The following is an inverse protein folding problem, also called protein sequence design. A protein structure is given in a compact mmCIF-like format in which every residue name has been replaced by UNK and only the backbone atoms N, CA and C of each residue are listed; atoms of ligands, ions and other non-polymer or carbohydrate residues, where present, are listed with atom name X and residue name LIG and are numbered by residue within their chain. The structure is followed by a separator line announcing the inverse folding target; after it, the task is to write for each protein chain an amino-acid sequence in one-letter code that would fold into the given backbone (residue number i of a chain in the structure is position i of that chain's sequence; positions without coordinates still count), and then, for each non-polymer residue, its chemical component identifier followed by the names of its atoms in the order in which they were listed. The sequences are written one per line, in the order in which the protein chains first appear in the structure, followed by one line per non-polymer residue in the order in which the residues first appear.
data_IF_703236835061
#
_entry.id   IF_703236835061
#
_cell.length_a   1.000
_cell.length_b   1.000
_cell.length_c   1.000
_cell.angle_alpha   90.00
_cell.angle_beta   90.00
_cell.angle_gamma   90.00
#
_symmetry.space_group_name_H-M   'P 1'
#
loop_
_entity.id
_entity.type
_entity.pdbx_description
1 polymer ?
#
# COMPACT_ATOMS: atom_id res chain seq x y z
N UNK A 1 7.35 -22.52 5.91
CA UNK A 1 7.29 -21.58 5.30
C UNK A 1 8.13 -20.53 5.41
N UNK A 2 8.36 -20.03 5.81
CA UNK A 2 9.61 -18.91 6.22
C UNK A 2 10.64 -19.94 5.15
N UNK A 3 11.64 -20.58 5.89
CA UNK A 3 12.69 -21.19 4.75
C UNK A 3 12.55 -21.75 3.96
N UNK A 4 11.44 -21.92 3.02
CA UNK A 4 10.68 -21.84 1.86
C UNK A 4 10.80 -20.75 1.13
N UNK A 5 10.36 -19.21 1.52
CA UNK A 5 10.67 -17.68 1.05
C UNK A 5 11.67 -17.51 1.01
N UNK A 6 12.70 -17.97 1.70
CA UNK A 6 13.89 -17.19 2.08
C UNK A 6 14.94 -17.78 0.61
N UNK A 7 14.59 -19.40 0.58
CA UNK A 7 15.43 -20.33 -0.25
C UNK A 7 14.82 -19.56 -1.88
N UNK A 8 13.77 -18.95 -2.16
CA UNK A 8 13.65 -18.08 -3.18
C UNK A 8 14.05 -16.91 -3.14
N UNK A 9 14.17 -16.03 -2.16
CA UNK A 9 14.80 -14.75 -2.13
C UNK A 9 13.35 -13.79 -2.07
N UNK A 10 12.30 -14.91 -1.80
CA UNK A 10 10.54 -13.60 -1.88
C UNK A 10 10.73 -12.77 -0.66
N UNK A 11 11.73 -13.43 0.89
CA UNK A 11 12.08 -12.41 2.13
C UNK A 11 12.58 -11.12 1.47
N UNK A 12 11.90 -10.20 0.68
CA UNK A 12 12.51 -8.60 0.48
C UNK A 12 11.59 -7.74 0.70
N UNK A 13 11.53 -6.45 0.89
CA UNK A 13 10.61 -5.60 1.27
C UNK A 13 9.68 -5.41 -0.03
N UNK A 14 10.47 -4.99 -0.96
CA UNK A 14 9.63 -4.71 -1.84
C UNK A 14 8.82 -5.96 -2.52
N UNK A 15 8.93 -6.98 -2.60
CA UNK A 15 8.16 -8.44 -2.65
C UNK A 15 6.83 -8.67 -2.03
N UNK A 16 7.16 -8.09 -0.78
CA UNK A 16 6.14 -8.27 0.12
C UNK A 16 5.42 -6.96 0.53
N UNK A 17 5.94 -6.18 0.45
CA UNK A 17 5.07 -4.74 0.74
C UNK A 17 3.99 -4.06 -0.52
N UNK A 18 4.65 -5.15 -1.78
CA UNK A 18 3.82 -4.55 -2.96
C UNK A 18 2.64 -5.69 -3.70
N UNK A 19 2.71 -6.57 -2.18
CA UNK A 19 1.18 -7.97 -2.46
C UNK A 19 0.11 -7.39 -1.41
N UNK A 20 -0.82 -6.98 -1.62
CA UNK A 20 -1.95 -6.84 -0.99
C UNK A 20 -2.13 -7.11 0.45
N UNK A 21 -1.22 -8.48 0.90
CA UNK A 21 -1.69 -8.85 2.12
C UNK A 21 -0.57 -9.09 2.78
N UNK A 22 0.42 -8.72 2.07
CA UNK A 22 1.68 -8.29 2.56
C UNK A 22 1.92 -6.97 3.12
N UNK A 23 1.34 -6.07 2.55
CA UNK A 23 1.03 -4.61 2.67
C UNK A 23 0.18 -4.39 3.91
N UNK A 24 -0.97 -5.03 4.30
CA UNK A 24 -2.12 -4.89 5.15
C UNK A 24 -1.54 -5.47 6.13
N UNK A 25 -0.49 -6.65 6.28
CA UNK A 25 -0.10 -7.08 7.73
C UNK A 25 1.33 -6.38 8.18
N UNK A 26 1.89 -5.27 7.22
CA UNK A 26 2.88 -5.18 7.49
C UNK A 26 2.52 -3.39 8.27
N UNK A 27 0.91 -2.76 7.57
CA UNK A 27 0.28 -2.03 7.95
C UNK A 27 0.30 -1.82 9.60
N UNK A 28 -0.80 -3.11 9.54
CA UNK A 28 -1.40 -3.61 10.93
C UNK A 28 0.13 -3.68 11.96
N UNK A 29 1.28 -4.03 11.43
CA UNK A 29 1.97 -4.15 12.46
C UNK A 29 3.01 -2.60 12.58
N UNK A 30 2.98 -1.61 11.89
CA UNK A 30 3.45 -0.49 11.95
C UNK A 30 2.31 0.15 12.50
N UNK A 31 0.97 -0.46 12.51
CA UNK A 31 0.09 1.41 13.69
C UNK A 31 -0.09 0.38 14.87
N UNK A 32 -0.10 -0.70 15.27
CA UNK A 32 -0.82 -1.53 16.72
C UNK A 32 0.16 -2.39 16.98
N UNK A 33 1.42 -2.08 16.83
CA UNK A 33 2.43 -3.70 17.63
C UNK A 33 3.40 -3.26 17.32
N UNK A 34 4.11 -2.26 16.56
CA UNK A 34 5.72 -1.42 16.99
C UNK A 34 5.10 -1.17 17.63
N UNK A 35 6.50 -0.47 18.73
CA UNK A 35 7.07 -0.18 19.89
C UNK A 35 6.53 1.22 19.80
N UNK A 36 7.08 1.88 18.97
CA UNK A 36 7.55 3.39 18.50
C UNK A 36 6.28 3.89 17.55
N UNK A 37 5.51 4.65 17.48
CA UNK A 37 4.87 4.67 16.39
C UNK A 37 5.92 5.08 15.16
N UNK A 38 5.68 4.69 14.17
CA UNK A 38 5.71 4.89 12.78
C UNK A 38 4.72 5.38 11.82
N UNK A 39 4.91 6.94 12.05
CA UNK A 39 4.11 8.27 11.60
C UNK A 39 4.02 7.72 10.01
N UNK A 40 5.40 7.52 9.26
CA UNK A 40 5.31 6.74 7.86
C UNK A 40 4.67 6.55 6.78
N UNK A 41 4.15 5.31 7.82
CA UNK A 41 2.79 5.00 7.34
C UNK A 41 1.67 5.28 7.41
N UNK A 42 1.10 5.70 7.98
CA UNK A 42 -0.12 7.43 8.05
C UNK A 42 0.26 7.92 6.84
N UNK A 43 1.45 8.83 6.60
CA UNK A 43 1.88 9.71 5.55
C UNK A 43 1.66 8.99 4.34
N UNK A 44 2.19 7.66 3.74
CA UNK A 44 2.16 6.97 2.84
C UNK A 44 0.44 6.35 2.62
N UNK A 45 -0.28 6.18 3.01
CA UNK A 45 -1.53 6.59 3.31
C UNK A 45 -2.25 7.62 2.68
N UNK A 46 -2.41 8.55 3.40
CA UNK A 46 -2.92 9.59 3.08
C UNK A 46 -2.21 10.52 1.47
N UNK A 47 -1.10 10.08 1.20
CA UNK A 47 -0.60 10.42 -0.13
C UNK A 47 -1.41 9.11 -1.17
N UNK A 48 -1.79 8.23 -0.76
CA UNK A 48 -1.99 7.31 -1.57
C UNK A 48 -3.76 7.52 -1.82
N UNK A 49 -4.30 8.28 -1.12
CA UNK A 49 -5.71 8.78 -1.02
C UNK A 49 -5.80 9.44 -2.15
N UNK A 50 -4.62 10.85 -1.65
CA UNK A 50 -4.78 11.84 -2.61
C UNK A 50 -4.65 11.73 -4.06
N UNK A 51 -3.66 10.82 -4.58
CA UNK A 51 -3.37 10.30 -5.54
C UNK A 51 -4.79 9.78 -6.34
N UNK A 52 -5.47 8.92 -5.60
CA UNK A 52 -7.38 8.32 -5.94
C UNK A 52 -8.06 9.14 -6.24
N UNK A 53 -8.16 10.59 -5.48
CA UNK A 53 -8.90 11.86 -5.31
C UNK A 53 -9.12 11.99 -6.98
N UNK A 54 -10.56 12.45 -7.11
CA UNK A 54 -10.73 12.61 -8.56
C UNK A 54 -10.69 13.99 -8.81
N UNK A 55 -11.55 15.07 -8.30
CA UNK A 55 -11.24 16.08 -8.36
C UNK A 55 -10.04 16.98 -7.30
N UNK A 56 -9.78 18.01 -8.19
CA UNK A 56 -8.91 18.59 -7.59
C UNK A 56 -8.96 19.61 -6.50
N UNK A 57 -10.49 19.96 -6.21
CA UNK A 57 -10.78 20.79 -4.79
C UNK A 57 -10.56 19.71 -3.50
N UNK A 58 -10.66 18.69 -3.57
CA UNK A 58 -10.40 17.84 -2.70
C UNK A 58 -8.63 17.31 -2.66
N UNK A 59 -8.33 17.06 -3.41
CA UNK A 59 -7.10 17.33 -3.81
C UNK A 59 -6.39 18.60 -2.94
N UNK A 60 -6.71 19.59 -3.22
CA UNK A 60 -5.99 20.58 -2.46
C UNK A 60 -6.35 20.42 -1.47
N UNK A 61 -7.77 20.43 -0.56
CA UNK A 61 -7.97 20.74 0.94
C UNK A 61 -6.78 19.17 1.58
N UNK A 62 -6.60 17.70 0.92
CA UNK A 62 -6.19 17.19 1.32
C UNK A 62 -4.32 17.56 1.77
N UNK A 63 -4.14 18.20 0.29
CA UNK A 63 -2.77 18.62 0.03
C UNK A 63 -2.26 19.31 1.01
N UNK A 64 -3.40 20.27 1.62
CA UNK A 64 -3.22 21.11 2.52
C UNK A 64 -2.95 20.44 4.01
N UNK A 65 -3.68 19.42 4.40
CA UNK A 65 -4.26 19.01 5.93
C UNK A 65 -2.19 17.70 5.67
N UNK A 66 -2.32 17.24 4.74
CA UNK A 66 -0.78 16.44 4.58
C UNK A 66 0.33 17.53 5.10
N UNK A 67 0.45 18.31 3.96
CA UNK A 67 1.38 19.65 4.64
C UNK A 67 1.72 19.93 5.76
N UNK A 68 0.95 19.82 6.81
CA UNK A 68 0.04 20.65 8.27
C UNK A 68 1.12 19.45 8.94
N UNK A 69 0.23 18.72 9.09
CA UNK A 69 0.23 17.37 9.86
C UNK A 69 1.54 16.80 9.92
N UNK A 70 2.05 16.69 8.06
CA UNK A 70 3.09 15.33 8.49
C UNK A 70 4.56 16.22 8.16
N UNK A 71 4.46 17.37 7.40
CA UNK A 71 5.66 17.98 6.77
C UNK A 71 6.21 19.45 7.72
N UNK A 72 5.19 19.92 7.59
CA UNK A 72 5.17 21.32 8.84
C UNK A 72 5.58 21.25 10.70
N UNK A 73 4.92 20.04 11.37
CA UNK A 73 5.86 19.92 12.44
C UNK A 73 6.88 19.12 12.49
N UNK A 74 7.26 18.32 11.24
CA UNK A 74 8.71 17.44 11.33
C UNK A 74 9.72 18.73 11.31
N UNK A 75 9.41 19.92 10.25
CA UNK A 75 10.75 20.58 9.75
C UNK A 75 10.90 21.92 11.09
N UNK A 76 9.78 21.47 11.82
CA UNK A 76 9.41 22.80 13.21
C UNK A 76 10.43 21.78 14.78
N UNK A 77 10.23 20.84 14.07
CA UNK A 77 10.98 19.52 15.01
C UNK A 77 12.33 19.53 15.09
N UNK A 78 13.31 20.12 13.76
CA UNK A 78 14.19 19.61 13.27
C UNK A 78 14.95 18.40 13.04
N UNK A 79 14.03 17.09 13.48
CA UNK A 79 13.99 15.97 13.25
C UNK A 79 13.92 15.29 11.39
N UNK A 80 14.72 16.22 11.17
CA UNK A 80 15.00 16.22 9.42
C UNK A 80 15.45 14.68 9.02
N UNK A 81 14.05 13.89 8.17
CA UNK A 81 14.54 12.86 7.80
C UNK A 81 13.62 13.36 6.12
N UNK A 82 13.30 13.97 5.90
CA UNK A 82 13.16 14.67 4.43
C UNK A 82 13.67 15.36 3.75
N UNK A 83 13.90 15.34 2.45
CA UNK A 83 15.22 15.92 1.63
C UNK A 83 14.38 18.14 1.71
N UNK A 84 15.09 18.61 1.49
CA UNK A 84 14.71 19.95 1.27
C UNK A 84 14.59 20.19 -0.14
N UNK A 85 14.85 19.66 -0.77
CA UNK A 85 14.68 19.90 -2.49
C UNK A 85 12.79 19.24 -2.56
N UNK A 86 12.56 18.34 -1.94
CA UNK A 86 11.25 17.47 -1.92
C UNK A 86 10.08 18.58 -0.89
N UNK A 87 10.74 18.88 0.03
CA UNK A 87 10.07 20.33 0.66
C UNK A 87 9.74 21.36 -0.26
N UNK A 88 10.68 22.04 -0.69
CA UNK A 88 10.52 23.13 -1.61
C UNK A 88 9.73 23.11 -2.79
N UNK A 89 9.56 21.95 -3.49
CA UNK A 89 9.05 21.36 -4.65
C UNK A 89 7.39 21.28 -4.48
N UNK A 90 7.07 20.78 -3.52
CA UNK A 90 5.73 20.26 -2.69
C UNK A 90 5.32 22.00 -2.63
N UNK A 91 5.72 22.63 -1.38
CA UNK A 91 4.83 23.89 -1.35
C UNK A 91 4.70 24.52 -2.51
N UNK A 92 6.07 24.82 -3.34
CA UNK A 92 5.77 25.75 -5.20
C UNK A 92 4.51 24.95 -5.46
N UNK A 93 3.97 23.64 -5.93
CA UNK A 93 2.62 23.10 -6.42
C UNK A 93 1.77 23.22 -4.92
N UNK A 94 1.87 23.43 -3.69
CA UNK A 94 0.85 23.69 -3.13
C UNK A 94 0.21 25.28 -3.05
N UNK A 95 1.42 26.25 -3.62
CA UNK A 95 1.42 27.30 -3.70
C UNK A 95 0.80 27.78 -5.13
N UNK A 96 0.68 27.28 -6.16
CA UNK A 96 0.87 27.42 -7.46
C UNK A 96 -0.79 27.21 -7.26
N UNK A 97 -1.47 25.78 -6.99
CA UNK A 97 -2.72 25.14 -6.76
C UNK A 97 -3.42 26.28 -6.21
N UNK A 98 -2.90 27.47 -5.04
CA UNK A 98 -4.01 28.35 -4.70
C UNK A 98 -4.51 29.03 -6.00
N UNK A 99 -3.92 29.40 -6.80
CA UNK A 99 -3.94 30.43 -8.08
C UNK A 99 -4.39 29.71 -8.94
N UNK A 100 -3.92 28.32 -9.34
CA UNK A 100 -4.52 27.62 -10.78
C UNK A 100 -5.53 26.63 -10.67
N UNK A 101 -6.26 26.46 -9.13
CA UNK A 101 -7.23 25.62 -8.86
C UNK A 101 -6.98 24.09 -9.04
N UNK A 102 -5.62 23.57 -9.46
CA UNK A 102 -5.24 22.21 -10.21
C UNK A 102 -4.22 21.64 -9.44
N UNK A 103 -4.26 20.83 -8.80
CA UNK A 103 -3.35 20.13 -7.70
C UNK A 103 -2.78 18.27 -8.30
N UNK A 104 -1.80 18.73 -9.00
CA UNK A 104 -1.15 17.07 -10.00
C UNK A 104 -1.34 16.29 -8.54
N UNK A 105 -1.89 15.15 -9.26
CA UNK A 105 -1.91 13.87 -8.16
C UNK A 105 -0.70 13.44 -7.78
N UNK A 106 0.57 13.65 -8.63
CA UNK A 106 2.01 12.80 -8.17
C UNK A 106 3.08 14.05 -7.23
N UNK A 107 1.92 15.27 -7.18
CA UNK A 107 2.77 16.14 -5.99
C UNK A 107 3.38 15.54 -4.48
N UNK A 108 2.91 14.12 -4.09
CA UNK A 108 3.53 13.80 -3.34
C UNK A 108 4.71 12.76 -3.74
N UNK A 109 4.45 12.41 -4.68
CA UNK A 109 5.49 11.07 -5.49
C UNK A 109 6.85 10.75 -5.03
N UNK A 110 7.64 11.81 -4.61
CA UNK A 110 8.65 12.03 -4.59
C UNK A 110 9.06 11.31 -2.99
N UNK A 111 7.39 11.89 -1.97
CA UNK A 111 8.27 11.02 -0.57
C UNK A 111 8.06 9.84 -0.41
N UNK A 112 6.78 9.30 -1.15
CA UNK A 112 7.16 7.89 -1.22
C UNK A 112 7.99 7.19 -1.25
N UNK A 113 8.87 7.54 -2.14
CA UNK A 113 10.71 6.88 -2.37
C UNK A 113 10.68 6.95 -0.91
N UNK A 114 11.19 8.69 -0.67
CA UNK A 114 11.60 8.06 1.11
C UNK A 114 11.23 7.43 2.10
N UNK A 115 9.71 7.50 2.52
CA UNK A 115 8.88 7.03 2.96
C UNK A 115 9.38 5.24 3.24
N UNK A 116 9.48 4.69 1.75
CA UNK A 116 9.73 3.41 1.50
C UNK A 116 10.86 3.46 2.06
N UNK A 117 12.16 4.11 2.17
CA UNK A 117 13.33 3.89 1.97
C UNK A 117 13.42 3.75 4.06
N UNK A 118 12.66 4.54 4.55
CA UNK A 118 13.01 4.39 6.23
C UNK A 118 12.08 3.28 6.45
N UNK A 119 11.01 2.68 5.68
CA UNK A 119 11.08 1.50 6.63
C UNK A 119 10.99 0.09 6.11
N UNK A 120 12.04 0.45 5.02
CA UNK A 120 12.52 -0.87 4.92
C UNK A 120 13.74 -1.32 5.13
N UNK A 121 14.50 -0.80 6.27
CA UNK A 121 15.33 -0.94 7.38
C UNK A 121 14.88 -1.85 8.32
N UNK A 122 15.19 -0.95 9.33
CA UNK A 122 15.14 -1.89 10.98
C UNK A 122 13.35 -1.93 10.97
N UNK A 123 12.33 -1.34 10.54
CA UNK A 123 10.90 -1.27 10.87
C UNK A 123 10.64 -3.01 9.88
N UNK A 124 11.21 -3.03 9.23
CA UNK A 124 10.94 -4.25 8.53
C UNK A 124 11.47 -5.59 8.54
N UNK A 125 12.71 -5.53 9.57
CA UNK A 125 13.12 -6.09 10.04
C UNK A 125 12.92 -6.93 11.28
N UNK A 126 11.78 -5.65 11.98
CA UNK A 126 11.09 -5.94 13.20
C UNK A 126 9.63 -6.58 12.74
N UNK A 127 9.30 -6.39 11.72
CA UNK A 127 8.15 -6.93 11.10
C UNK A 127 8.33 -8.41 10.61
N UNK A 128 9.88 -8.45 10.34
CA UNK A 128 9.85 -10.60 9.82
C UNK A 128 9.97 -11.13 10.96
N UNK A 129 10.37 -10.76 11.69
CA UNK A 129 10.33 -11.15 13.39
C UNK A 129 9.37 -11.21 14.32
N UNK A 130 8.40 -10.70 13.47
CA UNK A 130 7.05 -10.54 14.52
C UNK A 130 5.82 -11.98 13.93
N UNK A 131 4.87 -11.72 15.15
CA UNK A 131 3.81 -12.76 14.68
C UNK A 131 2.96 -12.18 13.60
N UNK A 132 3.13 -11.11 12.90
CA UNK A 132 2.10 -10.73 11.86
C UNK A 132 3.13 -11.02 10.34
N UNK A 133 4.14 -11.41 10.53
CA UNK A 133 5.29 -11.89 9.48
C UNK A 133 4.63 -13.17 9.16
N UNK A 134 4.55 -14.06 10.44
CA UNK A 134 3.62 -15.38 10.47
C UNK A 134 2.69 -15.59 9.77
N UNK A 135 1.64 -14.41 10.10
CA UNK A 135 0.25 -14.44 9.43
C UNK A 135 0.40 -14.55 8.21
N UNK A 136 1.02 -13.75 7.56
CA UNK A 136 1.50 -13.43 5.91
C UNK A 136 1.88 -15.05 5.58
N UNK A 137 3.11 -15.75 5.96
CA UNK A 137 3.19 -17.22 5.68
C UNK A 137 1.99 -18.07 5.89
N UNK A 138 0.81 -17.53 6.60
CA UNK A 138 0.06 -18.69 6.45
C UNK A 138 -0.61 -18.84 5.57
N UNK A 139 -0.89 -17.40 4.87
CA UNK A 139 -1.95 -16.98 3.32
C UNK A 139 -1.09 -17.35 2.83
N UNK A 140 0.04 -17.31 2.57
CA UNK A 140 1.14 -17.40 1.57
C UNK A 140 1.09 -19.20 1.16
N UNK A 141 0.98 -19.77 2.16
CA UNK A 141 0.96 -21.31 2.31
C UNK A 141 -0.21 -21.74 1.57
N UNK A 142 -1.39 -20.84 2.19
CA UNK A 142 -2.70 -20.81 1.46
C UNK A 142 -2.69 -20.82 0.10
N UNK A 143 -2.40 -19.89 -0.48
CA UNK A 143 -1.80 -19.07 -1.82
C UNK A 143 -1.46 -20.27 -2.63
N UNK A 144 -0.48 -21.02 -2.53
CA UNK A 144 0.96 -21.76 -3.07
C UNK A 144 0.17 -23.34 -3.08
N UNK A 145 -1.03 -23.54 -2.25
CA UNK A 145 -1.30 -24.73 -1.95
C UNK A 145 -2.58 -24.52 -2.70
N UNK A 146 -3.39 -23.60 -3.24
CA UNK A 146 -4.37 -23.84 -4.31
C UNK A 146 -4.62 -24.23 -5.46
N UNK A 147 -4.97 -25.54 -5.24
CA UNK A 147 -5.61 -26.63 -6.42
C UNK A 147 -7.04 -26.30 -6.54
N UNK A 148 -7.10 -25.78 -8.00
CA UNK A 148 -8.95 -25.33 -8.04
C UNK A 148 -9.49 -26.27 -8.71
N UNK A 149 -10.30 -26.69 -8.47
CA UNK A 149 -11.41 -27.20 -9.42
C UNK A 149 -12.84 -27.06 -9.54
N UNK A 150 -13.64 -27.77 -10.47
CA UNK A 150 -14.87 -27.57 -10.71
C UNK A 150 -15.84 -26.85 -9.57
N UNK A 151 -15.59 -27.77 -8.46
CA UNK A 151 -16.14 -27.53 -7.60
C UNK A 151 -15.97 -26.95 -6.00
N UNK A 152 -14.83 -26.17 -7.04
CA UNK A 152 -14.53 -24.76 -6.41
C UNK A 152 -15.60 -23.56 -6.63
N UNK A 153 -16.40 -23.56 -7.71
CA UNK A 153 -16.86 -22.51 -8.38
C UNK A 153 -18.55 -23.05 -7.87
N UNK A 154 -19.39 -22.08 -7.85
CA UNK A 154 -20.87 -22.09 -8.10
C UNK A 154 -21.32 -21.76 -9.61
N UNK A 155 -21.08 -22.52 -10.19
CA UNK A 155 -21.43 -22.01 -11.62
C UNK A 155 -22.98 -22.15 -12.36
N UNK A 156 -23.58 -20.85 -12.34
CA UNK A 156 -24.53 -20.44 -13.05
C UNK A 156 -24.83 -20.62 -14.43
N UNK A 157 -25.46 -19.13 -15.32
CA UNK A 157 -25.48 -19.63 -16.83
C UNK A 157 -24.83 -18.85 -17.48
N UNK A 158 -24.95 -19.58 -18.62
CA UNK A 158 -23.89 -19.21 -19.64
C UNK A 158 -24.33 -17.89 -20.09
N UNK A 159 -22.94 -17.44 -20.69
CA UNK A 159 -23.01 -15.30 -20.58
C UNK A 159 -22.17 -15.16 -22.23
N UNK A 160 -21.51 -16.49 -22.71
CA UNK A 160 -21.04 -16.17 -23.82
C UNK A 160 -21.05 -17.60 -24.64
N UNK A 161 -20.70 -18.13 -25.63
CA UNK A 161 -20.68 -19.14 -26.26
C UNK A 161 -19.48 -18.80 -27.87
N UNK A 162 -18.69 -19.70 -27.87
CA UNK A 162 -18.25 -19.40 -29.35
C UNK A 162 -17.43 -20.83 -29.76
N UNK A 163 -17.12 -21.06 -30.86
CA UNK A 163 -16.10 -22.04 -31.41
C UNK A 163 -15.46 -23.42 -30.52
N UNK A 164 -14.73 -22.61 -29.66
CA UNK A 164 -14.07 -23.24 -28.67
C UNK A 164 -14.55 -23.64 -27.52
N UNK A 165 -15.65 -23.51 -26.79
CA UNK A 165 -16.61 -23.68 -25.88
C UNK A 165 -17.23 -22.45 -25.21
N UNK A 166 -18.11 -22.83 -23.91
CA UNK A 166 -18.96 -21.67 -23.11
C UNK A 166 -18.45 -20.91 -22.42
N UNK A 167 -18.60 -19.78 -22.02
CA UNK A 167 -18.35 -19.01 -20.74
C UNK A 167 -19.61 -18.93 -19.71
N UNK A 168 -19.38 -19.66 -18.04
CA UNK A 168 -20.32 -19.17 -17.65
C UNK A 168 -20.16 -17.92 -16.30
N UNK A 169 -20.81 -17.58 -15.96
CA UNK A 169 -20.91 -16.58 -14.93
C UNK A 169 -20.65 -17.61 -13.55
N UNK A 170 -20.01 -18.00 -12.80
CA UNK A 170 -19.39 -18.40 -11.39
C UNK A 170 -19.32 -17.61 -9.98
N UNK A 171 -19.06 -18.30 -9.29
CA UNK A 171 -19.59 -17.69 -7.70
C UNK A 171 -17.97 -18.75 -7.56
N UNK A 172 -17.40 -17.82 -6.75
CA UNK A 172 -16.08 -18.68 -6.09
C UNK A 172 -16.85 -19.48 -4.45
N UNK A 173 -16.54 -20.38 -4.41
CA UNK A 173 -17.22 -20.62 -3.34
C UNK A 173 -16.82 -20.23 -1.65
N UNK A 174 -15.61 -20.22 -1.18
CA UNK A 174 -14.72 -19.64 -0.62
C UNK A 174 -14.29 -18.11 -0.17
N UNK A 175 -14.60 -17.44 -1.33
CA UNK A 175 -14.77 -15.93 -0.80
C UNK A 175 -15.93 -15.30 -1.44
N UNK A 176 -17.34 -16.18 -2.22
CA UNK A 176 -18.52 -15.40 -2.17
C UNK A 176 -18.70 -14.74 -3.44
N UNK A 177 -17.23 -13.86 -4.51
CA UNK A 177 -17.15 -13.69 -5.30
C UNK A 177 -17.67 -14.46 -6.70
N UNK A 178 -18.04 -12.86 -7.03
CA UNK A 178 -18.88 -13.24 -8.45
C UNK A 178 -17.82 -12.90 -9.41
#
# INVERSE_FOLDING_TARGET
MMKYMEKRGDINFDRIFNQKLGYLLFKDYCLNHHEEPVPQIRFYEEIKKLESLETDEERIALGKEIYDQFIMKDLLSQSHEFSKKTVDRVLEHLTNAQKTRILPPDTFSPYLSEICESIRGDIFDAFIRSPRFTRFCQWKNLELNLNLTANDFSVHRIIGRGGFGEVYGCRKADTGKM
#
